data_IF_166138624872
#
_entry.id   IF_166138624872
#
_cell.length_a   1.000
_cell.length_b   1.000
_cell.length_c   1.000
_cell.angle_alpha   90.00
_cell.angle_beta   90.00
_cell.angle_gamma   90.00
#
_symmetry.space_group_name_H-M   'P 1'
#
loop_
_entity.id
_entity.type
_entity.pdbx_description
1 polymer ?
#
# COMPACT_ATOMS: atom_id res chain seq x y z
N UNK A 1 9.88 19.00 -21.19
CA UNK A 1 9.98 19.28 -19.56
C UNK A 1 11.79 18.55 -19.54
N UNK A 2 12.45 19.33 -18.92
CA UNK A 2 13.56 18.56 -18.98
C UNK A 2 13.54 18.16 -17.52
N UNK A 3 13.57 16.74 -16.79
CA UNK A 3 13.50 16.83 -15.64
C UNK A 3 14.46 16.56 -14.90
N UNK A 4 15.99 16.25 -15.82
CA UNK A 4 17.35 15.57 -15.42
C UNK A 4 17.92 17.00 -14.61
N UNK A 5 17.73 17.92 -15.17
CA UNK A 5 18.45 18.91 -14.33
C UNK A 5 18.24 19.97 -12.97
N UNK A 6 17.00 18.59 -12.21
CA UNK A 6 16.34 19.31 -11.20
C UNK A 6 17.89 18.89 -9.76
N UNK A 7 18.06 19.65 -9.08
CA UNK A 7 18.80 19.46 -7.72
C UNK A 7 18.02 18.09 -6.62
N UNK A 8 19.33 17.59 -6.41
CA UNK A 8 18.80 16.20 -5.77
C UNK A 8 17.67 15.61 -4.62
N UNK A 9 17.38 16.97 -3.57
CA UNK A 9 15.81 17.25 -2.79
C UNK A 9 14.91 17.07 -3.27
N UNK A 10 15.03 18.11 -4.60
CA UNK A 10 13.48 18.29 -5.33
C UNK A 10 12.89 16.96 -6.03
N UNK A 11 14.17 16.20 -6.54
CA UNK A 11 13.52 14.66 -7.00
C UNK A 11 12.58 13.43 -6.39
N UNK A 12 13.07 13.94 -4.86
CA UNK A 12 12.12 13.10 -4.44
C UNK A 12 11.11 13.79 -4.10
N UNK A 13 10.03 14.62 -4.29
CA UNK A 13 8.90 15.13 -3.72
C UNK A 13 8.17 15.47 -5.70
N UNK A 14 9.46 15.09 -6.94
CA UNK A 14 8.89 14.84 -8.34
C UNK A 14 8.52 13.31 -8.60
N UNK A 15 9.33 12.40 -7.93
CA UNK A 15 8.78 10.91 -7.73
C UNK A 15 7.59 10.66 -7.49
N UNK A 16 7.06 11.24 -6.12
CA UNK A 16 5.66 10.46 -5.80
C UNK A 16 4.49 10.73 -6.49
N UNK A 17 4.71 11.75 -8.03
CA UNK A 17 3.42 11.46 -8.64
C UNK A 17 3.81 10.43 -9.79
N UNK A 18 5.51 10.64 -10.35
CA UNK A 18 5.86 9.64 -11.08
C UNK A 18 5.51 7.53 -11.18
N UNK A 19 5.18 7.32 -9.61
CA UNK A 19 5.31 6.63 -9.27
C UNK A 19 3.87 6.19 -8.88
N UNK A 20 2.72 7.41 -8.62
CA UNK A 20 1.65 6.90 -8.63
C UNK A 20 1.13 6.79 -10.38
N UNK A 21 1.55 7.72 -11.11
CA UNK A 21 1.31 7.17 -12.93
C UNK A 21 1.48 5.83 -13.02
N UNK A 22 2.55 5.15 -12.55
CA UNK A 22 3.47 3.99 -12.93
C UNK A 22 2.33 2.96 -12.00
N UNK A 23 1.76 3.16 -11.28
CA UNK A 23 0.71 2.64 -10.31
C UNK A 23 -0.17 1.21 -11.49
N UNK A 24 -0.51 2.05 -12.27
CA UNK A 24 -1.94 1.53 -13.50
C UNK A 24 -1.14 0.52 -13.76
N UNK A 25 -0.36 -0.42 -14.15
CA UNK A 25 0.41 -1.37 -14.37
C UNK A 25 -0.04 -2.36 -13.77
N UNK A 26 0.16 -1.99 -12.70
CA UNK A 26 0.11 -3.36 -11.56
C UNK A 26 -1.60 -3.75 -11.05
N UNK A 27 -3.07 -2.91 -11.40
CA UNK A 27 -3.92 -3.00 -11.79
C UNK A 27 -4.76 -4.42 -12.36
N UNK A 28 -4.07 -5.21 -13.27
CA UNK A 28 -3.99 -6.60 -13.39
C UNK A 28 -4.13 -6.96 -12.70
N UNK A 29 -4.54 -8.06 -11.76
CA UNK A 29 -5.22 -9.36 -11.31
C UNK A 29 -3.72 -10.41 -11.44
N UNK A 30 -2.70 -10.18 -11.94
CA UNK A 30 -2.05 -11.10 -12.39
C UNK A 30 -1.19 -11.60 -11.22
N UNK A 31 -1.34 -13.31 -10.88
CA UNK A 31 -0.21 -13.83 -9.98
C UNK A 31 1.16 -13.89 -9.49
N UNK A 32 1.95 -13.21 -8.76
CA UNK A 32 3.43 -12.70 -9.34
C UNK A 32 4.02 -14.19 -9.31
N UNK A 33 4.22 -14.05 -10.53
CA UNK A 33 4.63 -15.30 -11.42
C UNK A 33 6.53 -14.49 -11.29
N UNK A 34 7.51 -16.08 -11.21
CA UNK A 34 8.86 -15.28 -11.66
C UNK A 34 9.15 -13.53 -12.78
N UNK A 35 8.41 -14.45 -13.44
CA UNK A 35 8.04 -13.10 -14.79
C UNK A 35 7.81 -11.49 -14.41
N UNK A 36 6.96 -11.74 -13.47
CA UNK A 36 6.18 -10.23 -13.47
C UNK A 36 7.36 -9.91 -11.95
N UNK A 37 8.29 -10.78 -10.95
CA UNK A 37 9.26 -10.12 -10.34
C UNK A 37 10.48 -9.70 -11.58
N UNK A 38 10.55 -10.01 -12.17
CA UNK A 38 12.00 -9.84 -13.26
C UNK A 38 11.75 -8.34 -13.51
N UNK A 39 10.61 -7.95 -14.00
CA UNK A 39 9.70 -6.38 -14.74
C UNK A 39 9.86 -5.38 -13.45
N UNK A 40 9.85 -6.17 -12.42
CA UNK A 40 9.72 -5.01 -11.25
C UNK A 40 10.85 -4.61 -10.60
N UNK A 41 11.65 -5.73 -10.77
CA UNK A 41 13.27 -5.02 -10.25
C UNK A 41 14.22 -4.03 -10.79
N UNK A 42 13.86 -4.32 -12.76
CA UNK A 42 14.58 -2.75 -13.32
C UNK A 42 14.01 -1.64 -12.56
N UNK A 43 12.68 -1.80 -12.77
CA UNK A 43 11.67 -0.20 -12.28
C UNK A 43 12.58 -0.24 -10.95
N UNK A 44 12.54 -0.47 -9.73
CA UNK A 44 13.01 -0.49 -8.28
C UNK A 44 14.39 0.20 -8.45
N UNK A 45 15.40 -0.23 -9.28
CA UNK A 45 16.84 0.02 -9.91
C UNK A 45 16.55 1.35 -9.86
N UNK A 46 16.13 1.56 -10.90
CA UNK A 46 15.67 2.94 -11.86
C UNK A 46 15.13 3.81 -10.89
N UNK A 47 14.24 3.73 -10.46
CA UNK A 47 14.24 4.52 -8.97
C UNK A 47 14.98 5.12 -8.18
N UNK A 48 15.53 3.67 -7.79
CA UNK A 48 16.83 4.01 -6.75
C UNK A 48 17.79 5.20 -7.15
N UNK A 49 18.19 5.16 -8.36
CA UNK A 49 19.26 5.93 -8.89
C UNK A 49 18.24 7.19 -9.24
N UNK A 50 17.25 7.58 -9.71
CA UNK A 50 16.75 8.44 -9.64
C UNK A 50 16.64 9.71 -8.55
N UNK A 51 16.34 8.28 -7.17
CA UNK A 51 16.46 9.43 -6.35
C UNK A 51 17.38 9.86 -6.05
N UNK A 52 18.52 9.12 -5.76
CA UNK A 52 19.81 9.55 -5.39
C UNK A 52 20.73 10.27 -6.98
N UNK A 53 20.15 10.27 -7.74
CA UNK A 53 20.87 11.04 -9.00
C UNK A 53 22.07 10.53 -9.47
N UNK A 54 22.26 9.19 -9.34
CA UNK A 54 23.61 8.16 -9.26
C UNK A 54 22.98 7.18 -10.39
N UNK A 55 23.66 7.74 -11.53
CA UNK A 55 23.74 7.05 -12.74
C UNK A 55 24.81 6.28 -13.42
N UNK A 56 26.03 6.30 -12.36
CA UNK A 56 26.97 5.58 -12.47
C UNK A 56 27.09 4.03 -12.72
N UNK A 57 27.65 3.50 -13.77
CA UNK A 57 27.74 2.00 -13.85
C UNK A 57 28.32 1.14 -12.68
N UNK A 58 29.67 1.79 -12.16
CA UNK A 58 30.14 0.95 -10.94
C UNK A 58 28.61 1.10 -9.85
N UNK A 59 28.30 1.74 -9.79
CA UNK A 59 27.39 2.43 -8.49
C UNK A 59 26.69 0.83 -8.36
N UNK A 60 26.72 0.67 -7.38
CA UNK A 60 25.59 -0.54 -6.49
C UNK A 60 24.11 0.31 -6.06
N UNK A 61 23.62 -0.69 -7.34
CA UNK A 61 22.02 -0.57 -6.88
C UNK A 61 21.24 -0.96 -6.01
N UNK A 62 21.70 -2.53 -5.43
CA UNK A 62 21.63 -2.52 -3.63
C UNK A 62 21.91 -2.10 -2.95
N UNK A 63 23.56 -0.79 -2.46
CA UNK A 63 23.33 -0.28 -1.62
C UNK A 63 22.84 0.86 -1.63
N UNK A 64 22.07 1.54 -3.28
CA UNK A 64 21.27 2.32 -3.04
C UNK A 64 19.76 1.89 -2.39
N UNK A 65 19.53 0.88 -2.93
CA UNK A 65 18.13 0.51 -2.23
C UNK A 65 18.18 -0.08 -0.63
N UNK A 66 19.37 -0.15 -0.20
CA UNK A 66 19.51 -0.53 1.55
C UNK A 66 19.72 0.74 2.16
N UNK A 67 19.93 1.35 1.48
CA UNK A 67 19.97 3.09 2.12
C UNK A 67 18.73 3.74 2.41
N UNK A 68 17.85 3.44 0.78
CA UNK A 68 16.46 3.87 0.58
C UNK A 68 15.98 3.04 1.47
N UNK A 69 15.61 3.03 3.06
CA UNK A 69 14.66 2.40 4.05
C UNK A 69 13.28 2.54 3.82
N UNK A 70 12.59 2.09 2.45
CA UNK A 70 11.73 2.07 1.76
C UNK A 70 10.69 1.23 2.14
N UNK A 71 9.70 1.17 2.97
CA UNK A 71 8.82 0.31 2.72
C UNK A 71 8.80 -0.18 1.52
N UNK A 72 7.88 -1.65 1.58
CA UNK A 72 7.92 -2.39 0.23
C UNK A 72 6.26 -1.77 -0.39
N UNK A 73 6.29 -1.91 -1.93
CA UNK A 73 4.99 -1.19 -2.72
C UNK A 73 4.14 -1.60 -2.32
N UNK A 74 3.81 -2.74 -2.19
CA UNK A 74 3.03 -3.58 -1.67
C UNK A 74 1.99 -3.29 -0.42
N UNK A 75 3.47 -2.93 0.68
CA UNK A 75 2.95 -2.22 2.28
C UNK A 75 2.11 -1.14 1.89
N UNK A 76 3.31 -0.19 1.30
CA UNK A 76 2.37 1.34 1.20
C UNK A 76 0.92 1.22 0.22
N UNK A 77 0.69 0.50 -0.75
CA UNK A 77 -0.45 0.33 -1.49
C UNK A 77 -1.74 0.36 -0.34
N UNK A 78 -1.08 -0.82 0.72
CA UNK A 78 -2.08 -1.23 1.48
C UNK A 78 -2.21 -0.10 2.56
N UNK A 79 -1.70 0.38 2.91
CA UNK A 79 -1.41 1.51 4.13
C UNK A 79 -2.27 2.27 3.34
N UNK A 80 -2.29 3.15 2.31
CA UNK A 80 -2.94 3.61 1.08
C UNK A 80 -4.27 3.72 1.02
N UNK A 81 -4.52 2.43 0.85
CA UNK A 81 -5.85 1.77 0.89
C UNK A 81 -6.78 2.01 2.06
N UNK A 82 -5.82 1.71 2.68
CA UNK A 82 -6.92 1.27 4.55
C UNK A 82 -6.73 3.09 5.04
N UNK A 83 -6.00 3.84 4.55
CA UNK A 83 -6.42 5.43 5.01
C UNK A 83 -7.07 5.48 4.29
N UNK A 84 -7.77 5.74 2.93
CA UNK A 84 -8.44 6.21 2.00
C UNK A 84 -10.21 5.46 2.59
N UNK A 85 -10.07 3.94 2.90
CA UNK A 85 -11.26 3.31 3.38
C UNK A 85 -11.43 3.89 4.77
N UNK A 86 -10.53 4.20 5.39
CA UNK A 86 -10.80 5.13 6.87
C UNK A 86 -11.28 6.26 6.37
N UNK A 87 -10.82 6.80 5.92
CA UNK A 87 -11.23 8.74 5.53
C UNK A 87 -12.92 8.39 4.88
N UNK A 88 -13.06 7.53 4.21
CA UNK A 88 -14.37 7.28 4.11
C UNK A 88 -15.31 6.87 4.88
N UNK A 89 -15.25 6.18 5.86
CA UNK A 89 -15.29 5.67 6.71
C UNK A 89 -16.23 6.74 8.44
N UNK A 90 -15.08 7.41 8.32
CA UNK A 90 -15.44 8.47 9.09
C UNK A 90 -15.59 10.07 8.85
N UNK A 91 -15.25 10.33 7.79
CA UNK A 91 -15.13 12.05 6.75
C UNK A 91 -16.05 12.00 6.25
N UNK A 92 -17.09 10.98 5.71
CA UNK A 92 -18.01 11.78 4.65
C UNK A 92 -19.00 10.24 3.97
N UNK A 93 -19.65 10.39 5.23
CA UNK A 93 -21.24 9.88 5.60
C UNK A 93 -21.83 9.65 4.18
N UNK A 94 -22.54 10.23 2.72
CA UNK A 94 -22.72 9.52 1.77
C UNK A 94 -21.92 9.09 1.18
N UNK A 95 -20.63 9.16 1.19
CA UNK A 95 -19.38 7.90 0.51
C UNK A 95 -19.86 6.92 1.12
N UNK A 96 -20.05 6.47 2.50
CA UNK A 96 -20.13 5.37 3.46
C UNK A 96 -21.61 4.85 3.00
N UNK A 97 -22.33 5.30 3.12
CA UNK A 97 -23.55 4.85 2.49
C UNK A 97 -23.73 3.80 1.56
N UNK A 98 -22.77 4.83 0.00
CA UNK A 98 -23.00 4.29 -1.10
C UNK A 98 -21.76 3.43 -1.61
N UNK A 99 -20.23 3.07 -0.67
CA UNK A 99 -19.41 2.28 -1.18
C UNK A 99 -19.68 0.99 0.25
N UNK A 100 -19.76 1.24 1.59
CA UNK A 100 -19.38 0.25 2.33
C UNK A 100 -21.06 -0.18 2.79
N UNK A 101 -21.29 -1.62 2.36
CA UNK A 101 -22.15 -2.42 2.68
C UNK A 101 -22.29 -2.84 4.77
N UNK A 102 -23.59 -2.90 4.95
CA UNK A 102 -23.42 -3.21 5.95
C UNK A 102 -23.26 -4.74 6.74
N UNK A 103 -22.70 -5.17 7.67
CA UNK A 103 -22.26 -6.72 7.99
C UNK A 103 -23.47 -7.38 7.60
N UNK A 104 -23.33 -8.68 7.38
CA UNK A 104 -24.56 -9.18 7.25
C UNK A 104 -24.68 -10.33 8.57
N UNK A 105 -23.71 -10.60 9.37
CA UNK A 105 -23.41 -10.70 10.57
C UNK A 105 -22.55 -10.49 11.22
N UNK A 106 -22.51 -10.00 12.57
CA UNK A 106 -21.53 -9.76 13.48
C UNK A 106 -21.52 -10.40 14.73
N UNK A 107 -20.22 -11.05 15.27
CA UNK A 107 -20.05 -12.11 16.11
C UNK A 107 -19.21 -10.48 16.97
N UNK A 108 -19.39 -10.77 18.47
CA UNK A 108 -18.88 -9.84 18.92
C UNK A 108 -17.40 -10.50 19.48
N UNK A 109 -17.16 -11.83 19.45
CA UNK A 109 -15.83 -12.71 19.89
C UNK A 109 -15.08 -12.38 19.02
N UNK A 110 -15.18 -12.33 17.59
CA UNK A 110 -14.51 -12.88 16.49
C UNK A 110 -14.29 -11.46 15.61
N UNK A 111 -15.19 -10.52 15.63
CA UNK A 111 -15.25 -8.97 14.63
C UNK A 111 -15.45 -7.86 15.73
N UNK A 112 -14.80 -6.95 15.53
CA UNK A 112 -14.83 -5.47 15.91
C UNK A 112 -16.28 -4.69 15.49
N UNK A 113 -16.09 -3.94 16.60
CA UNK A 113 -17.27 -3.35 16.24
C UNK A 113 -17.57 -2.32 15.33
N UNK A 114 -17.04 -2.18 14.24
CA UNK A 114 -16.92 -1.54 12.77
C UNK A 114 -16.80 -2.25 11.84
N UNK A 115 -16.89 -3.74 11.94
CA UNK A 115 -17.01 -4.57 10.79
C UNK A 115 -17.74 -3.98 9.93
N UNK A 116 -17.50 -4.33 8.28
CA UNK A 116 -17.95 -3.75 7.47
C UNK A 116 -18.62 -4.92 6.64
N UNK A 117 -20.04 -5.28 5.54
CA UNK A 117 -19.97 -6.06 4.76
C UNK A 117 -19.11 -6.07 3.25
N UNK A 118 -18.88 -6.75 2.59
CA UNK A 118 -17.74 -7.54 1.53
C UNK A 118 -19.09 -7.61 0.78
N UNK A 119 -18.91 -7.45 -0.50
CA UNK A 119 -20.11 -7.40 -1.47
C UNK A 119 -19.80 -8.84 -2.53
N UNK A 120 -20.76 -9.13 -2.85
CA UNK A 120 -20.19 -10.33 -3.30
C UNK A 120 -19.63 -10.11 -5.20
N UNK A 121 -18.40 -10.91 -5.30
CA UNK A 121 -17.96 -10.79 -6.30
C UNK A 121 -17.87 -12.14 -7.34
N UNK A 122 -17.42 -11.69 -8.92
CA UNK A 122 -17.90 -13.00 -9.57
C UNK A 122 -16.31 -12.78 -10.14
N UNK A 123 -15.45 -12.32 -10.57
CA UNK A 123 -14.03 -12.28 -11.24
C UNK A 123 -13.02 -11.73 -10.26
N UNK A 124 -11.76 -12.00 -10.65
CA UNK A 124 -10.79 -11.75 -9.82
C UNK A 124 -10.27 -10.59 -9.66
N UNK A 125 -10.43 -10.49 -11.21
CA UNK A 125 -10.69 -8.82 -11.17
C UNK A 125 -11.15 -7.94 -10.66
N UNK A 126 -12.34 -8.15 -10.26
CA UNK A 126 -13.50 -7.44 -9.71
C UNK A 126 -13.01 -7.24 -7.97
N UNK A 127 -12.35 -8.76 -7.30
CA UNK A 127 -11.59 -9.37 -6.31
C UNK A 127 -10.69 -8.24 -5.67
N UNK A 128 -9.94 -7.47 -6.56
CA UNK A 128 -8.70 -6.96 -6.56
C UNK A 128 -9.05 -5.53 -6.68
N UNK A 129 -10.43 -4.85 -6.76
CA UNK A 129 -10.58 -3.50 -7.16
C UNK A 129 -10.45 -2.99 -6.01
N UNK A 130 -11.24 -2.02 -5.31
CA UNK A 130 -11.19 -0.86 -4.21
C UNK A 130 -12.28 -1.24 -3.12
N UNK A 131 -12.93 -2.11 -3.67
CA UNK A 131 -14.74 -2.04 -3.25
C UNK A 131 -14.80 -3.63 -2.45
N UNK A 132 -14.30 -4.49 -3.02
CA UNK A 132 -14.30 -6.00 -2.18
C UNK A 132 -12.88 -6.25 -1.22
N UNK A 133 -11.69 -5.78 -1.91
CA UNK A 133 -10.52 -5.79 -1.30
C UNK A 133 -10.67 -4.69 0.06
N UNK A 134 -10.68 -3.56 -0.24
CA UNK A 134 -10.35 -2.95 1.12
C UNK A 134 -11.54 -3.18 2.50
N UNK A 135 -12.81 -3.41 2.40
CA UNK A 135 -13.88 -3.90 3.63
C UNK A 135 -12.86 -5.32 3.59
N UNK A 136 -12.59 -6.09 3.13
CA UNK A 136 -12.26 -7.34 3.53
C UNK A 136 -10.59 -7.55 4.49
N UNK A 137 -9.61 -6.56 3.94
CA UNK A 137 -8.40 -5.94 4.66
C UNK A 137 -8.89 -5.09 5.85
N UNK A 138 -9.80 -4.41 6.15
CA UNK A 138 -10.56 -3.66 6.78
C UNK A 138 -10.95 -4.53 7.91
N UNK A 139 -12.09 -5.52 7.68
CA UNK A 139 -12.51 -6.88 8.69
C UNK A 139 -11.26 -7.51 9.79
N UNK A 140 -9.66 -7.40 8.82
CA UNK A 140 -8.53 -8.58 9.45
C UNK A 140 -7.90 -7.58 10.58
N UNK A 141 -8.63 -6.15 10.35
CA UNK A 141 -7.25 -5.34 11.53
C UNK A 141 -8.01 -5.39 13.08
N UNK A 142 -7.30 -4.87 13.71
CA UNK A 142 -7.41 -5.58 15.11
C UNK A 142 -8.53 -3.92 15.54
N UNK A 143 -9.37 -4.51 16.49
CA UNK A 143 -10.08 -3.15 17.18
C UNK A 143 -9.66 -1.75 17.29
N UNK A 144 -8.50 -1.97 17.56
CA UNK A 144 -7.83 -0.71 18.91
C UNK A 144 -7.48 0.05 17.42
N UNK A 145 -6.92 -0.31 16.11
CA UNK A 145 -6.22 0.17 14.98
C UNK A 145 -7.44 0.93 14.13
N UNK A 146 -8.81 0.03 14.39
CA UNK A 146 -10.33 0.46 13.55
C UNK A 146 -10.75 1.83 14.57
N UNK A 147 -10.79 1.65 15.91
CA UNK A 147 -11.83 2.34 16.74
C UNK A 147 -10.92 3.57 16.57
N UNK A 148 -9.90 4.47 16.00
CA UNK A 148 -8.96 5.52 15.62
C UNK A 148 -9.96 6.75 15.10
N UNK A 149 -10.43 7.25 15.22
CA UNK A 149 -11.43 8.31 14.85
C UNK A 149 -10.93 9.68 14.81
N UNK A 150 -9.21 9.93 15.19
CA UNK A 150 -8.89 10.73 14.50
C UNK A 150 -8.46 10.60 13.05
N UNK A 151 -8.66 12.38 12.49
CA UNK A 151 -7.71 12.19 11.33
C UNK A 151 -6.43 11.98 10.81
N UNK A 152 -6.36 10.98 9.63
CA UNK A 152 -5.20 10.26 8.75
C UNK A 152 -3.80 10.20 9.49
N UNK A 153 -3.24 11.29 10.13
CA UNK A 153 -2.27 10.98 10.21
C UNK A 153 -1.43 10.06 11.59
N UNK A 154 -2.45 9.80 12.42
CA UNK A 154 -2.46 8.66 13.30
C UNK A 154 -2.14 7.46 13.14
N UNK A 155 -3.55 7.29 12.43
CA UNK A 155 -3.98 6.02 11.84
C UNK A 155 -2.89 5.67 10.53
N UNK A 156 -2.73 6.39 9.76
CA UNK A 156 -1.69 5.83 8.37
C UNK A 156 -0.01 5.72 9.30
N UNK A 157 0.23 5.66 10.72
CA UNK A 157 1.36 5.39 11.33
C UNK A 157 1.30 4.38 12.26
N UNK A 158 0.32 4.77 12.73
CA UNK A 158 -0.34 3.39 13.64
C UNK A 158 -0.37 1.78 12.70
N UNK A 159 -1.18 2.30 11.36
CA UNK A 159 -0.66 1.00 10.30
C UNK A 159 0.35 0.50 9.79
N UNK A 160 1.02 1.41 9.75
CA UNK A 160 2.41 0.98 8.73
C UNK A 160 3.41 0.53 10.05
N UNK A 161 3.15 1.13 11.26
CA UNK A 161 3.82 0.53 12.60
C UNK A 161 3.53 -0.98 12.64
N UNK A 162 2.24 -0.72 12.49
CA UNK A 162 1.53 -2.60 12.62
C UNK A 162 2.30 -3.77 11.71
N UNK A 163 2.21 -3.06 10.38
CA UNK A 163 3.13 -4.06 9.42
C UNK A 163 4.19 -4.31 9.00
N UNK A 164 5.02 -3.25 9.43
CA UNK A 164 6.14 -3.58 9.31
C UNK A 164 6.54 -4.13 10.43
N UNK A 165 6.20 -4.29 11.52
CA UNK A 165 6.49 -4.93 13.04
C UNK A 165 6.51 -6.56 12.33
N UNK A 166 5.37 -7.13 11.45
CA UNK A 166 5.07 -8.51 10.82
C UNK A 166 5.70 -8.84 9.64
N UNK A 167 6.21 -7.83 8.85
CA UNK A 167 7.30 -8.12 7.63
C UNK A 167 8.72 -8.23 8.32
N UNK A 168 9.04 -7.83 9.28
CA UNK A 168 10.73 -7.91 9.48
C UNK A 168 10.39 -9.47 10.35
N UNK A 169 9.40 -9.77 10.89
CA UNK A 169 9.34 -11.32 11.67
C UNK A 169 9.18 -12.07 10.42
N UNK A 170 8.63 -11.99 9.14
CA UNK A 170 8.41 -12.77 8.35
C UNK A 170 10.32 -12.93 7.49
N UNK A 171 10.75 -12.06 7.29
CA UNK A 171 12.16 -11.75 6.89
C UNK A 171 13.27 -12.39 7.38
N UNK A 172 12.72 -12.62 9.17
CA UNK A 172 13.86 -13.70 10.03
C UNK A 172 13.59 -14.95 9.62
N UNK A 173 12.55 -15.50 9.19
CA UNK A 173 12.28 -16.95 8.83
C UNK A 173 12.30 -17.58 7.41
N UNK A 174 13.00 -16.44 6.76
CA UNK A 174 13.88 -16.70 5.37
C UNK A 174 14.87 -16.57 4.72
N UNK A 175 15.78 -16.69 6.41
CA UNK A 175 17.43 -16.22 6.58
C UNK A 175 17.82 -17.40 7.56
N UNK A 176 17.19 -18.83 7.66
CA UNK A 176 17.60 -20.24 8.21
C UNK A 176 17.60 -21.11 7.01
#
# INVERSE_FOLDING_TARGET
MKFYLAQCPLKLLLFKPWYALNSTLQQSGIPVTAHTYLTLKPFKTRGARFIFCNYHRSASASSMKSNLSLPLLSLRRKVSRLSLFHKISYSVSTLKEKLILSPPHTSFRLDHQHKVGIPQFRTFAYLDSFIPRSPSEWNHLPAYLVSISSINFFFKDSITSHFCLFDCLSDCFLSC
#
